data_IF_919665437566
#
_entry.id   IF_919665437566
#
_cell.length_a   1.000
_cell.length_b   1.000
_cell.length_c   1.000
_cell.angle_alpha   90.00
_cell.angle_beta   90.00
_cell.angle_gamma   90.00
#
_symmetry.space_group_name_H-M   'P 1'
#
loop_
_entity.id
_entity.type
_entity.pdbx_description
1 polymer ?
#
# COMPACT_ATOMS: atom_id res chain seq x y z
N UNK A 1 -4.63 8.32 -31.37
CA UNK A 1 -5.88 8.01 -29.94
C UNK A 1 -4.96 6.76 -29.20
N UNK A 2 -4.94 7.21 -27.93
CA UNK A 2 -4.13 6.07 -27.35
C UNK A 2 -5.69 4.90 -27.13
N UNK A 3 -4.81 3.66 -27.25
CA UNK A 3 -5.65 2.64 -27.25
C UNK A 3 -5.31 1.49 -25.92
N UNK A 4 -5.98 0.93 -25.01
CA UNK A 4 -5.62 0.64 -23.63
C UNK A 4 -5.42 -1.42 -23.93
N UNK A 5 -4.67 -1.80 -24.26
CA UNK A 5 -3.68 -3.58 -24.42
C UNK A 5 -3.41 -3.85 -23.12
N UNK A 6 -3.59 -4.79 -22.50
CA UNK A 6 -3.29 -5.55 -21.65
C UNK A 6 -1.96 -5.26 -20.93
N UNK A 7 -2.19 -4.28 -19.69
CA UNK A 7 -0.18 -4.21 -19.39
C UNK A 7 -0.15 -2.89 -19.65
N UNK A 8 -0.53 -1.76 -19.97
CA UNK A 8 -0.27 -0.45 -19.84
C UNK A 8 -1.22 0.48 -21.04
N UNK A 9 -1.09 2.16 -21.06
CA UNK A 9 -1.72 2.75 -21.91
C UNK A 9 -0.79 2.80 -22.95
N UNK A 10 -0.82 2.82 -24.22
CA UNK A 10 0.01 3.02 -25.43
C UNK A 10 -0.54 3.78 -26.04
N UNK A 11 0.33 4.69 -26.53
CA UNK A 11 0.94 5.97 -27.42
C UNK A 11 0.69 5.70 -29.13
N UNK A 12 0.59 6.26 -30.06
CA UNK A 12 0.59 5.92 -31.34
C UNK A 12 1.92 5.92 -32.16
N UNK A 13 2.80 6.05 -30.81
CA UNK A 13 4.05 6.35 -31.41
C UNK A 13 5.18 4.99 -30.95
N UNK A 14 4.09 3.96 -30.29
CA UNK A 14 4.61 2.85 -29.94
C UNK A 14 5.35 2.61 -28.43
N UNK A 15 5.60 4.35 -27.90
CA UNK A 15 5.57 4.53 -26.70
C UNK A 15 4.24 3.94 -25.32
N UNK A 16 4.68 3.26 -24.85
CA UNK A 16 3.54 2.83 -23.77
C UNK A 16 3.86 3.24 -22.05
N UNK A 17 2.79 3.61 -21.33
CA UNK A 17 2.78 3.19 -19.42
C UNK A 17 2.67 2.39 -19.47
N UNK A 18 4.05 1.34 -18.95
CA UNK A 18 3.85 0.55 -17.95
C UNK A 18 3.19 1.06 -16.64
N UNK A 19 2.37 -0.25 -16.27
CA UNK A 19 1.56 -0.33 -15.12
C UNK A 19 2.61 0.05 -13.89
N UNK A 20 3.58 -0.42 -13.92
CA UNK A 20 4.67 -0.44 -12.87
C UNK A 20 4.94 1.24 -12.69
N UNK A 21 5.17 1.68 -13.73
CA UNK A 21 5.51 3.04 -14.10
C UNK A 21 4.92 3.96 -13.28
N UNK A 22 3.65 3.79 -12.93
CA UNK A 22 2.42 4.03 -12.30
C UNK A 22 2.65 4.77 -11.02
N UNK A 23 3.08 3.23 -10.73
CA UNK A 23 3.00 3.02 -9.07
C UNK A 23 4.58 4.16 -8.36
N UNK A 24 5.81 4.36 -8.88
CA UNK A 24 6.80 5.07 -8.52
C UNK A 24 6.72 6.36 -8.43
N UNK A 25 7.32 6.66 -7.23
CA UNK A 25 7.83 7.95 -7.31
C UNK A 25 7.99 8.78 -8.58
N UNK A 26 8.16 10.10 -8.52
CA UNK A 26 8.69 11.08 -9.68
C UNK A 26 10.57 10.64 -9.24
N UNK A 27 10.96 10.87 -8.38
CA UNK A 27 12.28 10.18 -8.37
C UNK A 27 12.70 9.46 -8.55
N UNK A 28 11.89 8.33 -8.83
CA UNK A 28 12.29 7.04 -9.33
C UNK A 28 12.01 6.78 -10.58
N UNK A 29 12.00 7.59 -11.37
CA UNK A 29 11.70 7.51 -13.21
C UNK A 29 12.55 7.48 -13.62
N UNK A 30 13.01 6.46 -14.81
CA UNK A 30 13.96 6.97 -15.35
C UNK A 30 13.20 8.03 -16.70
N UNK A 31 14.47 8.70 -17.16
CA UNK A 31 14.65 9.51 -18.19
C UNK A 31 13.65 9.40 -19.47
N UNK A 32 13.13 7.59 -19.45
CA UNK A 32 12.44 7.74 -20.29
C UNK A 32 11.25 7.76 -20.00
N UNK A 33 10.73 6.96 -19.27
CA UNK A 33 9.38 7.32 -18.31
C UNK A 33 9.03 8.49 -18.00
N UNK A 34 10.13 9.94 -17.53
CA UNK A 34 9.24 10.80 -17.63
C UNK A 34 9.05 11.26 -18.77
N UNK A 35 10.13 11.12 -19.71
CA UNK A 35 9.58 11.40 -21.53
C UNK A 35 7.91 11.29 -21.73
N UNK A 36 7.50 9.55 -21.26
CA UNK A 36 6.23 9.26 -21.38
C UNK A 36 5.28 10.15 -20.88
N UNK A 37 5.38 10.19 -19.76
CA UNK A 37 4.96 10.72 -18.53
C UNK A 37 4.27 12.10 -19.28
N UNK A 38 5.28 12.78 -19.74
CA UNK A 38 5.13 14.37 -19.81
C UNK A 38 4.33 14.27 -21.61
N UNK A 39 4.42 13.25 -22.35
CA UNK A 39 3.05 12.97 -23.39
C UNK A 39 2.07 12.57 -22.78
N UNK A 40 1.77 11.72 -21.92
CA UNK A 40 0.87 11.18 -21.38
C UNK A 40 -0.07 12.60 -20.54
N UNK A 41 0.66 13.09 -19.73
CA UNK A 41 0.02 14.20 -19.17
C UNK A 41 -0.59 14.83 -20.34
N UNK A 42 0.36 15.98 -20.90
CA UNK A 42 -0.24 16.40 -21.93
C UNK A 42 -1.46 16.07 -22.63
N UNK A 43 -1.64 14.83 -22.99
CA UNK A 43 -3.18 13.98 -23.29
C UNK A 43 -4.03 14.00 -22.50
N UNK A 44 -3.87 13.62 -21.05
CA UNK A 44 -4.79 13.54 -20.06
C UNK A 44 -4.27 14.33 -18.85
N UNK A 45 -5.02 15.72 -18.77
CA UNK A 45 -4.82 16.53 -17.19
C UNK A 45 -5.45 15.53 -16.57
N UNK A 46 -6.72 14.69 -16.44
CA UNK A 46 -7.04 14.23 -15.49
C UNK A 46 -6.30 12.80 -14.71
N UNK A 47 -5.46 12.29 -15.80
CA UNK A 47 -3.96 11.12 -15.11
C UNK A 47 -3.43 11.46 -14.30
N UNK A 48 -2.62 13.14 -15.10
CA UNK A 48 -1.52 13.85 -14.16
C UNK A 48 -2.22 14.29 -12.89
N UNK A 49 -3.27 14.58 -12.54
CA UNK A 49 -3.88 15.16 -11.38
C UNK A 49 -4.06 14.16 -10.56
N UNK A 50 -4.62 12.48 -10.97
CA UNK A 50 -4.70 11.64 -10.17
C UNK A 50 -2.82 10.98 -9.79
N UNK A 51 -2.05 10.98 -10.74
CA UNK A 51 -0.78 10.65 -10.41
C UNK A 51 -0.54 11.82 -9.02
N UNK A 52 -0.57 13.02 -9.68
CA UNK A 52 -0.01 13.59 -8.67
C UNK A 52 -0.70 13.27 -7.01
N UNK A 53 -1.98 13.02 -7.02
CA UNK A 53 -2.82 12.91 -5.62
C UNK A 53 -2.10 11.66 -5.20
N UNK A 54 -2.10 10.48 -5.95
CA UNK A 54 -1.34 9.54 -5.61
C UNK A 54 0.06 9.51 -4.44
N UNK A 55 0.95 10.46 -5.01
CA UNK A 55 2.30 10.37 -4.64
C UNK A 55 1.96 11.62 -3.69
N UNK A 56 1.09 12.32 -3.52
CA UNK A 56 0.82 13.54 -1.97
C UNK A 56 0.04 12.74 -0.78
N UNK A 57 -0.25 11.56 -1.51
CA UNK A 57 -0.67 10.47 0.00
C UNK A 57 0.57 9.82 0.20
N UNK A 58 1.08 9.29 -0.59
CA UNK A 58 2.26 8.58 -0.01
C UNK A 58 3.26 9.44 0.72
N UNK A 59 3.12 10.54 0.63
CA UNK A 59 4.54 11.95 0.92
C UNK A 59 3.87 12.09 2.36
N UNK A 60 2.53 11.62 2.62
CA UNK A 60 1.89 12.03 4.15
C UNK A 60 2.30 10.45 4.71
N UNK A 61 2.37 9.55 4.61
CA UNK A 61 2.72 8.39 5.13
C UNK A 61 4.39 8.91 5.24
N UNK A 62 5.17 9.06 4.30
CA UNK A 62 6.94 8.93 4.27
C UNK A 62 7.02 10.15 5.02
N UNK A 63 6.56 11.08 5.57
CA UNK A 63 6.60 12.47 6.33
C UNK A 63 6.48 11.93 7.69
N UNK A 64 7.36 13.00 8.68
CA UNK A 64 7.24 12.40 9.97
C UNK A 64 5.93 13.41 10.23
N UNK A 65 5.21 13.16 10.64
CA UNK A 65 3.62 13.65 11.11
C UNK A 65 3.45 12.79 12.02
N UNK A 66 3.05 13.81 13.09
CA UNK A 66 1.98 13.54 14.40
C UNK A 66 0.70 12.87 14.03
N UNK A 67 -0.08 12.13 14.74
CA UNK A 67 -1.75 11.77 14.65
C UNK A 67 -2.27 12.91 14.30
N UNK A 68 -2.25 14.15 14.71
CA UNK A 68 -3.26 15.35 14.65
C UNK A 68 -2.81 16.09 12.70
N UNK A 69 -1.46 16.02 12.88
CA UNK A 69 -0.79 16.93 11.59
C UNK A 69 -1.02 15.92 10.33
N UNK A 70 -1.48 14.22 10.28
CA UNK A 70 -1.88 13.30 9.29
C UNK A 70 -3.37 13.50 9.25
N UNK A 71 -3.71 13.41 10.23
CA UNK A 71 -5.46 13.95 9.94
C UNK A 71 -5.69 15.09 9.05
N UNK A 72 -5.16 15.92 9.50
CA UNK A 72 -5.16 17.38 8.85
C UNK A 72 -4.57 17.45 7.17
N UNK A 73 -3.33 16.89 7.55
CA UNK A 73 -3.19 16.46 5.56
C UNK A 73 -4.00 15.71 4.47
N UNK A 74 -4.38 14.56 5.44
CA UNK A 74 -5.24 13.61 4.56
C UNK A 74 -6.99 14.58 3.98
N UNK A 75 -7.29 15.36 5.06
CA UNK A 75 -8.70 15.98 5.05
C UNK A 75 -8.15 17.08 3.97
N UNK A 76 -6.79 17.96 4.15
CA UNK A 76 -6.22 18.78 2.83
C UNK A 76 -6.34 17.79 1.30
N UNK A 77 -6.22 17.13 1.63
CA UNK A 77 -5.86 16.05 0.28
C UNK A 77 -7.68 15.39 -0.35
N UNK A 78 -8.30 15.27 0.84
CA UNK A 78 -9.81 15.39 0.62
C UNK A 78 -10.41 16.46 -0.61
N UNK A 79 -10.15 17.40 0.35
CA UNK A 79 -10.84 18.89 -0.10
C UNK A 79 -10.19 18.53 -1.49
N UNK A 80 -8.83 18.89 -2.03
CA UNK A 80 -8.22 18.70 -3.44
C UNK A 80 -8.59 17.61 -4.21
N UNK A 81 -8.78 16.77 -3.88
CA UNK A 81 -9.63 14.99 -4.29
C UNK A 81 -11.19 16.18 -5.13
N UNK A 82 -12.08 16.40 -4.00
CA UNK A 82 -13.27 17.12 -3.80
C UNK A 82 -13.76 18.04 -5.13
N UNK A 83 -12.43 19.06 -5.17
CA UNK A 83 -12.57 20.43 -5.98
C UNK A 83 -11.80 19.77 -7.56
N UNK A 84 -11.23 18.59 -7.59
CA UNK A 84 -11.00 18.28 -8.95
C UNK A 84 -11.76 17.49 -9.54
N UNK A 85 -13.16 17.52 -9.40
CA UNK A 85 -14.30 16.55 -10.00
C UNK A 85 -13.71 14.99 -10.51
N UNK A 86 -12.33 14.49 -9.74
CA UNK A 86 -11.97 13.09 -10.07
C UNK A 86 -12.72 11.88 -9.61
N UNK A 87 -13.96 11.30 -10.19
CA UNK A 87 -14.87 10.47 -9.71
C UNK A 87 -14.19 9.41 -9.69
N UNK A 88 -12.95 9.16 -10.32
CA UNK A 88 -12.07 7.58 -9.68
C UNK A 88 -11.72 7.50 -8.21
N UNK A 89 -11.78 8.49 -7.20
CA UNK A 89 -11.27 8.76 -5.93
C UNK A 89 -12.71 8.35 -5.06
N UNK A 90 -13.68 8.32 -5.68
CA UNK A 90 -14.89 8.22 -4.96
C UNK A 90 -14.65 6.63 -3.86
N UNK A 91 -14.78 5.79 -4.67
CA UNK A 91 -14.44 4.74 -3.94
C UNK A 91 -13.35 4.38 -3.33
N UNK A 92 -12.59 4.64 -3.46
CA UNK A 92 -11.35 4.78 -2.42
C UNK A 92 -11.21 5.79 -1.37
N UNK A 93 -12.14 6.94 -1.13
CA UNK A 93 -12.10 7.71 -0.41
C UNK A 93 -13.03 7.60 0.71
N UNK A 94 -14.06 6.43 0.07
CA UNK A 94 -15.57 6.02 1.15
C UNK A 94 -14.31 5.07 1.58
N UNK A 95 -13.27 4.25 1.26
CA UNK A 95 -12.50 2.99 1.62
C UNK A 95 -11.84 3.64 3.26
N UNK A 96 -10.85 5.04 2.20
CA UNK A 96 -9.82 5.67 3.39
C UNK A 96 -10.71 5.91 4.85
N UNK A 97 -11.98 6.69 4.63
CA UNK A 97 -12.94 7.33 6.22
C UNK A 97 -12.87 5.81 6.61
N UNK A 98 -13.68 5.08 6.23
CA UNK A 98 -14.36 3.66 6.90
C UNK A 98 -13.34 3.40 7.48
N UNK A 99 -11.94 3.31 7.35
CA UNK A 99 -10.67 3.26 7.87
C UNK A 99 -9.64 3.93 8.68
N UNK A 100 -10.24 5.35 8.66
CA UNK A 100 -9.47 6.92 9.06
C UNK A 100 -8.96 6.30 10.62
N UNK A 101 -9.43 5.90 11.85
CA UNK A 101 -9.00 5.83 12.75
C UNK A 101 -8.42 4.56 12.76
N UNK A 102 -7.61 3.51 12.14
CA UNK A 102 -7.08 2.57 11.92
C UNK A 102 -5.81 3.04 11.45
N UNK A 103 -6.41 4.46 10.05
CA UNK A 103 -4.83 4.83 9.86
C UNK A 103 -4.42 5.80 10.41
N UNK A 104 -5.32 6.61 10.98
CA UNK A 104 -4.42 7.95 11.97
C UNK A 104 -3.86 7.08 13.53
N UNK A 105 -4.25 5.61 13.98
CA UNK A 105 -3.03 5.12 14.72
C UNK A 105 -1.80 4.54 14.16
N UNK A 106 -1.63 4.48 12.78
CA UNK A 106 -0.12 4.14 12.09
C UNK A 106 0.57 5.30 12.30
N UNK A 107 0.41 6.41 12.90
CA UNK A 107 1.44 7.70 12.64
C UNK A 107 1.58 7.53 14.77
N UNK A 108 1.33 6.96 15.13
CA UNK A 108 1.58 7.16 16.83
C UNK A 108 3.13 5.94 16.58
N UNK A 109 2.85 4.72 16.11
CA UNK A 109 4.25 4.00 16.31
C UNK A 109 4.91 3.40 14.95
N UNK A 110 3.82 3.93 13.57
CA UNK A 110 4.14 3.61 12.54
C UNK A 110 4.72 2.25 12.28
N UNK A 111 4.14 1.22 13.20
CA UNK A 111 4.21 -0.12 13.16
C UNK A 111 4.00 -0.72 11.50
N UNK A 112 4.93 -1.33 10.96
CA UNK A 112 5.05 -1.64 9.49
C UNK A 112 4.04 -3.58 9.66
N UNK A 113 3.38 -3.35 9.00
CA UNK A 113 2.77 -5.49 8.62
C UNK A 113 4.06 -5.88 8.49
N UNK A 114 5.20 -5.88 8.65
CA UNK A 114 6.81 -6.42 8.14
C UNK A 114 6.53 -7.64 9.57
N UNK A 115 6.21 -7.78 10.71
CA UNK A 115 6.15 -8.14 11.46
C UNK A 115 5.08 -9.55 11.27
N UNK A 116 3.81 -8.93 11.07
CA UNK A 116 2.66 -9.83 10.96
C UNK A 116 2.83 -10.40 9.82
N UNK A 117 3.94 -10.15 8.70
CA UNK A 117 3.77 -11.17 7.52
C UNK A 117 4.70 -11.87 7.69
N UNK A 118 6.03 -10.97 8.33
CA UNK A 118 6.98 -12.56 8.66
C UNK A 118 6.41 -13.77 9.82
N UNK A 119 5.30 -13.26 10.82
CA UNK A 119 5.02 -14.23 11.63
C UNK A 119 4.08 -15.22 11.10
N UNK A 120 3.33 -14.83 9.49
CA UNK A 120 2.20 -15.51 9.09
C UNK A 120 2.80 -16.26 8.74
N UNK A 121 4.35 -15.91 7.62
CA UNK A 121 5.01 -16.80 6.64
C UNK A 121 5.68 -17.78 7.91
N UNK A 122 6.17 -17.81 8.83
CA UNK A 122 6.34 -18.64 9.89
C UNK A 122 5.13 -20.03 10.54
N UNK A 123 4.26 -19.12 10.74
CA UNK A 123 3.14 -20.06 10.72
C UNK A 123 2.75 -21.24 8.98
N UNK A 124 2.82 -20.32 8.20
CA UNK A 124 2.81 -21.24 7.53
C UNK A 124 3.86 -22.28 7.08
N UNK A 125 4.87 -21.68 7.32
CA UNK A 125 5.92 -22.94 7.59
C UNK A 125 5.80 -23.81 8.72
N UNK A 126 5.53 -23.53 9.77
CA UNK A 126 4.78 -24.80 10.72
C UNK A 126 3.96 -25.63 9.66
N UNK A 127 2.93 -24.89 9.37
CA UNK A 127 1.74 -25.82 9.06
C UNK A 127 2.30 -26.84 7.60
N UNK A 128 3.37 -26.36 7.09
CA UNK A 128 4.21 -26.96 6.30
C UNK A 128 4.96 -28.42 6.30
N UNK A 129 5.33 -28.10 8.16
CA UNK A 129 6.05 -28.88 8.10
C UNK A 129 5.32 -30.05 8.96
N UNK A 130 4.28 -29.82 9.34
CA UNK A 130 3.31 -30.78 10.26
C UNK A 130 2.31 -30.95 9.57
N UNK A 131 2.26 -32.00 8.80
CA UNK A 131 0.87 -32.13 7.86
C UNK A 131 0.68 -33.52 8.91
N UNK A 132 -1.29 -32.88 8.96
CA UNK A 132 -1.68 -33.32 9.47
C UNK A 132 -2.81 -33.30 11.26
N UNK A 133 -2.19 -31.68 11.58
CA UNK A 133 -2.66 -31.74 12.90
C UNK A 133 -3.60 -30.84 12.49
N UNK A 134 -4.98 -31.45 13.06
CA UNK A 134 -6.63 -30.44 12.89
C UNK A 134 -6.96 -30.18 13.83
N UNK A 135 -6.53 -30.82 15.32
CA UNK A 135 -6.59 -30.32 16.41
C UNK A 135 -5.70 -28.84 16.84
N UNK A 136 -6.76 -28.03 17.13
CA UNK A 136 -5.73 -26.19 16.76
C UNK A 136 -5.20 -26.14 18.16
N UNK A 137 -5.33 -26.68 19.30
CA UNK A 137 -4.77 -26.67 20.51
C UNK A 137 -3.23 -27.49 19.87
N UNK A 138 -2.74 -28.57 19.69
CA UNK A 138 -1.80 -28.54 19.01
C UNK A 138 -1.17 -27.72 17.89
N UNK A 139 -1.77 -27.71 17.26
CA UNK A 139 -0.98 -26.49 16.39
C UNK A 139 -0.89 -24.41 17.03
N UNK A 140 -1.13 -24.78 17.97
CA UNK A 140 -1.26 -23.49 18.87
C UNK A 140 -0.13 -23.67 19.92
N UNK A 141 -0.02 -24.30 20.77
CA UNK A 141 0.92 -25.34 21.31
C UNK A 141 2.41 -25.11 20.09
N UNK A 142 2.61 -25.90 19.25
CA UNK A 142 3.52 -25.81 18.39
C UNK A 142 4.15 -24.62 17.66
N UNK A 143 3.25 -23.54 17.60
CA UNK A 143 3.77 -22.50 16.93
C UNK A 143 4.08 -21.67 18.28
N UNK A 144 3.62 -21.48 19.57
CA UNK A 144 4.39 -21.20 20.57
C UNK A 144 5.61 -22.21 20.77
N UNK A 145 6.01 -23.19 20.99
CA UNK A 145 7.06 -23.93 20.85
C UNK A 145 7.90 -23.30 19.83
N UNK A 146 7.46 -23.20 18.27
CA UNK A 146 8.34 -22.68 17.21
C UNK A 146 8.96 -21.45 17.30
N UNK A 147 8.16 -20.28 18.13
CA UNK A 147 7.97 -18.73 18.05
C UNK A 147 8.57 -17.95 19.36
N UNK A 148 8.46 -19.52 20.39
CA UNK A 148 9.14 -18.49 21.78
C UNK A 148 9.98 -19.30 22.27
N UNK A 149 10.46 -20.50 22.29
CA UNK A 149 11.37 -21.31 22.20
C UNK A 149 10.71 -22.04 23.76
N UNK A 150 11.46 -22.98 24.07
CA UNK A 150 10.45 -24.21 24.94
C UNK A 150 10.81 -23.60 26.79
N UNK A 151 11.72 -22.41 26.51
CA UNK A 151 11.92 -22.04 27.73
C UNK A 151 10.73 -21.73 28.91
N UNK A 152 9.74 -20.66 27.85
CA UNK A 152 8.44 -20.66 28.01
C UNK A 152 7.47 -21.01 28.96
N UNK A 153 7.54 -23.09 28.70
CA UNK A 153 7.12 -23.80 28.32
C UNK A 153 7.10 -24.44 30.00
N UNK A 154 8.98 -24.33 30.33
CA UNK A 154 9.44 -24.92 31.52
C UNK A 154 9.36 -23.99 32.80
N UNK A 155 9.28 -22.87 32.77
CA UNK A 155 9.09 -21.82 33.72
C UNK A 155 7.49 -21.80 34.51
N UNK A 156 6.56 -22.96 34.45
CA UNK A 156 5.63 -23.21 34.94
C UNK A 156 5.72 -24.20 35.42
N UNK A 157 6.13 -24.69 36.84
CA UNK A 157 5.97 -25.90 37.56
C UNK A 157 5.95 -25.49 38.83
#
# INVERSE_FOLDING_TARGET
MPFIRYGGLSFENGKSIRSDSLRKNPDKLTETEKGIFKIAFGYSPDLKEAYQLKNAMTDIFEKSYTKQEAIAAFKELEEKVMQNDLNCYDTFLKTLNSFQAQIENYFNNRCNSGFVKGFNNKIEVVKRRYYGIFNIKHLRQRILLDTLGAELIVTKQ
#
